data_IF_184362824526
#
_entry.id   IF_184362824526
#
_cell.length_a   1.000
_cell.length_b   1.000
_cell.length_c   1.000
_cell.angle_alpha   90.00
_cell.angle_beta   90.00
_cell.angle_gamma   90.00
#
_symmetry.space_group_name_H-M   'P 1'
#
loop_
_entity.id
_entity.type
_entity.pdbx_description
1 polymer ?
#
# COMPACT_ATOMS: atom_id res chain seq x y z
N UNK A 1 -35.52 9.51 23.52
CA UNK A 1 -35.17 10.57 22.53
C UNK A 1 -34.23 11.31 23.34
N UNK A 2 -32.56 11.52 22.58
CA UNK A 2 -32.39 12.41 23.20
C UNK A 2 -32.29 13.89 22.59
N UNK A 3 -32.75 14.96 23.60
CA UNK A 3 -32.76 16.06 23.20
C UNK A 3 -32.09 16.60 22.49
N UNK A 4 -32.23 17.20 20.97
CA UNK A 4 -31.07 17.98 20.39
C UNK A 4 -30.98 19.43 20.74
N UNK A 5 -29.41 19.75 21.53
CA UNK A 5 -29.71 21.04 21.84
C UNK A 5 -29.64 21.86 20.85
N UNK A 6 -30.39 23.43 20.76
CA UNK A 6 -30.13 23.87 19.54
C UNK A 6 -29.33 25.29 19.79
N UNK A 7 -28.35 25.82 18.90
CA UNK A 7 -27.48 27.55 19.36
C UNK A 7 -28.71 27.93 18.60
N UNK A 8 -28.73 29.47 18.92
CA UNK A 8 -29.17 30.60 18.75
C UNK A 8 -28.05 31.62 17.78
N UNK A 9 -28.08 31.55 16.94
CA UNK A 9 -26.88 32.25 15.55
C UNK A 9 -27.84 33.90 15.20
N UNK A 10 -27.45 34.93 15.41
CA UNK A 10 -27.94 35.94 15.60
C UNK A 10 -26.78 36.48 14.11
N UNK A 11 -27.26 36.65 12.70
CA UNK A 11 -26.82 37.51 12.00
C UNK A 11 -27.39 38.20 11.13
N UNK A 12 -27.11 39.50 10.54
CA UNK A 12 -27.74 41.14 9.84
C UNK A 12 -29.37 40.95 10.29
N UNK A 13 -29.70 40.68 11.32
CA UNK A 13 -30.80 41.11 11.96
C UNK A 13 -32.07 39.68 12.08
N UNK A 14 -31.80 38.38 11.24
CA UNK A 14 -32.14 37.12 11.10
C UNK A 14 -31.35 36.09 12.37
N UNK A 15 -32.20 35.30 13.32
CA UNK A 15 -32.00 34.33 13.84
C UNK A 15 -32.30 33.07 13.64
N UNK A 16 -31.25 32.11 13.42
CA UNK A 16 -31.17 30.86 12.94
C UNK A 16 -30.79 29.70 13.83
N UNK A 17 -31.38 28.63 14.08
CA UNK A 17 -31.39 27.71 15.46
C UNK A 17 -31.07 26.50 14.65
N UNK A 18 -29.71 26.26 14.99
CA UNK A 18 -29.02 25.14 14.57
C UNK A 18 -28.49 24.24 15.64
N UNK A 19 -28.28 22.75 15.04
CA UNK A 19 -28.12 22.00 15.78
C UNK A 19 -26.34 22.30 16.80
N UNK A 20 -26.12 22.15 17.97
CA UNK A 20 -25.04 22.75 18.55
C UNK A 20 -23.62 22.13 17.86
N UNK A 21 -24.55 20.68 17.36
CA UNK A 21 -22.68 19.46 16.95
C UNK A 21 -22.42 19.71 15.68
N UNK A 22 -23.66 21.26 14.62
CA UNK A 22 -23.53 21.11 13.76
C UNK A 22 -22.84 22.05 13.21
N UNK A 23 -22.48 23.11 14.41
CA UNK A 23 -21.84 24.40 14.26
C UNK A 23 -20.38 24.19 14.90
N UNK A 24 -20.57 23.23 15.89
CA UNK A 24 -18.95 23.33 16.84
C UNK A 24 -18.51 22.49 15.34
N UNK A 25 -19.03 21.56 14.47
CA UNK A 25 -18.10 20.43 13.57
C UNK A 25 -17.68 21.59 12.23
N UNK A 26 -18.80 22.21 11.83
CA UNK A 26 -18.44 23.51 10.90
C UNK A 26 -17.19 24.37 11.62
N UNK A 27 -16.98 24.69 12.41
CA UNK A 27 -16.37 25.74 12.93
C UNK A 27 -15.14 25.21 13.14
N UNK A 28 -14.75 23.91 13.72
CA UNK A 28 -13.74 22.75 13.84
C UNK A 28 -12.94 23.20 12.75
N UNK A 29 -14.15 22.65 11.56
CA UNK A 29 -13.02 22.51 10.13
C UNK A 29 -12.60 23.71 9.79
N UNK A 30 -12.80 24.72 9.75
CA UNK A 30 -12.35 25.66 9.15
C UNK A 30 -11.11 26.35 10.48
N UNK A 31 -10.93 25.68 11.29
CA UNK A 31 -9.77 26.24 11.90
C UNK A 31 -8.24 26.10 11.41
N UNK A 32 -7.49 26.79 11.36
CA UNK A 32 -5.98 26.14 10.50
C UNK A 32 -5.37 25.08 11.24
N UNK A 33 -5.44 24.08 11.17
CA UNK A 33 -4.58 22.58 11.63
C UNK A 33 -5.57 21.64 12.16
N UNK A 34 -6.86 21.75 11.72
CA UNK A 34 -7.87 20.91 12.21
C UNK A 34 -8.17 20.29 11.07
N UNK A 35 -7.80 20.34 9.96
CA UNK A 35 -8.16 19.16 9.02
C UNK A 35 -8.30 18.08 9.34
N UNK A 36 -9.97 17.99 9.16
CA UNK A 36 -10.34 16.45 10.11
C UNK A 36 -9.14 15.67 10.55
N UNK A 37 -9.70 15.89 12.14
CA UNK A 37 -8.93 15.07 12.95
C UNK A 37 -10.46 13.65 12.99
N UNK A 38 -10.95 13.59 11.86
CA UNK A 38 -11.47 12.52 11.31
C UNK A 38 -10.47 11.29 11.68
N UNK A 39 -10.09 10.03 12.28
CA UNK A 39 -9.37 9.06 12.16
C UNK A 39 -9.16 8.88 10.68
N UNK A 40 -8.23 8.92 9.79
CA UNK A 40 -8.27 8.26 9.02
C UNK A 40 -9.26 7.27 8.36
N UNK A 41 -10.45 7.54 8.20
CA UNK A 41 -11.32 5.91 7.63
C UNK A 41 -10.46 5.02 6.48
N UNK A 42 -10.08 4.17 6.79
CA UNK A 42 -9.72 3.27 6.85
C UNK A 42 -10.43 2.32 5.82
N UNK A 43 -10.50 2.72 4.32
CA UNK A 43 -11.67 2.06 3.45
C UNK A 43 -11.58 0.66 3.48
N UNK A 44 -12.83 0.30 2.68
CA UNK A 44 -13.20 -1.24 2.52
C UNK A 44 -12.00 -1.96 1.65
N UNK A 45 -11.31 -3.04 1.70
CA UNK A 45 -10.92 -3.79 0.88
C UNK A 45 -11.08 -3.55 -0.36
N UNK A 46 -10.36 -3.30 -1.62
CA UNK A 46 -10.41 -3.07 -2.97
C UNK A 46 -11.22 -1.85 -3.01
N UNK A 47 -11.26 -0.47 -2.18
CA UNK A 47 -11.67 0.92 -2.59
C UNK A 47 -10.59 1.28 -2.45
N UNK A 48 -10.16 2.27 -2.93
CA UNK A 48 -9.44 3.77 -3.10
C UNK A 48 -9.27 4.41 -1.75
N UNK A 49 -8.08 4.80 -1.74
CA UNK A 49 -7.87 5.42 -0.21
C UNK A 49 -6.77 6.38 -1.01
N UNK A 50 -7.51 7.70 -1.09
CA UNK A 50 -6.93 8.54 -1.80
C UNK A 50 -5.52 9.35 -1.23
N UNK A 51 -5.87 9.56 0.22
CA UNK A 51 -5.02 9.92 0.98
C UNK A 51 -3.53 8.80 0.96
N UNK A 52 -3.49 7.93 0.34
CA UNK A 52 -2.33 6.80 0.98
C UNK A 52 -2.22 6.53 -1.40
N UNK A 53 -2.76 7.00 -1.45
CA UNK A 53 -2.19 7.23 -3.33
C UNK A 53 -2.56 5.99 -4.06
N UNK A 54 -2.95 5.20 -3.58
CA UNK A 54 -3.65 3.47 -4.11
C UNK A 54 -4.62 3.21 -3.46
N UNK A 55 -5.02 1.99 -3.99
CA UNK A 55 -6.29 0.93 -3.03
C UNK A 55 -5.73 0.47 -2.31
N UNK A 56 -6.61 0.00 -0.90
CA UNK A 56 -6.27 -0.83 -0.14
C UNK A 56 -6.55 -2.02 0.09
N UNK A 57 -5.56 -2.83 0.03
CA UNK A 57 -5.40 -5.17 -0.02
C UNK A 57 -5.40 -5.25 1.28
N UNK A 58 -5.82 -4.62 2.47
CA UNK A 58 -5.97 -4.93 3.57
C UNK A 58 -4.96 -4.78 4.68
N UNK A 59 -4.81 -5.36 5.97
CA UNK A 59 -3.68 -5.17 7.08
C UNK A 59 -2.88 -6.74 7.00
N UNK A 60 -1.64 -6.30 6.71
CA UNK A 60 -0.57 -7.36 7.17
C UNK A 60 0.15 -7.09 8.51
N UNK A 61 -0.08 -8.31 9.14
CA UNK A 61 0.66 -8.27 10.58
C UNK A 61 1.95 -8.21 10.35
N UNK A 62 2.59 -7.70 11.43
CA UNK A 62 4.08 -7.35 11.62
C UNK A 62 4.44 -8.43 12.14
N UNK A 63 5.95 -8.49 11.89
CA UNK A 63 7.14 -9.79 12.18
C UNK A 63 8.08 -9.26 12.61
N UNK A 64 8.87 -9.75 13.82
CA UNK A 64 10.27 -9.31 14.34
C UNK A 64 10.21 -8.51 14.45
N UNK A 65 9.16 -7.98 15.47
CA UNK A 65 9.08 -6.59 16.09
C UNK A 65 8.52 -5.36 15.34
N UNK A 66 8.37 -5.53 13.91
CA UNK A 66 7.76 -4.43 13.09
C UNK A 66 6.10 -4.89 13.63
N UNK A 67 5.52 -3.67 13.70
CA UNK A 67 4.53 -3.31 13.65
C UNK A 67 3.33 -3.63 12.71
N UNK A 68 1.75 -4.18 13.08
CA UNK A 68 1.02 -4.57 11.96
C UNK A 68 0.96 -3.07 10.92
N UNK A 69 0.53 -3.04 9.33
CA UNK A 69 0.88 -1.96 8.50
C UNK A 69 -0.55 -2.71 7.72
N UNK A 70 -1.09 -1.26 6.91
CA UNK A 70 -1.94 -1.29 5.93
C UNK A 70 -0.97 -1.31 4.41
N UNK A 71 -1.34 -2.56 3.71
CA UNK A 71 -0.96 -2.56 2.19
C UNK A 71 -2.11 -1.55 0.87
N UNK A 72 -1.25 -0.57 0.65
CA UNK A 72 -1.66 -0.20 -0.46
C UNK A 72 -1.21 -0.39 -1.72
N UNK A 73 -1.81 -0.93 -2.90
CA UNK A 73 -1.46 -1.40 -3.68
C UNK A 73 -1.47 -0.14 -5.19
N UNK A 74 -0.60 0.03 -6.13
CA UNK A 74 -0.54 1.09 -7.01
C UNK A 74 -1.30 0.59 -8.12
N UNK A 75 -2.02 1.40 -8.83
CA UNK A 75 -3.44 1.10 -9.92
C UNK A 75 -2.58 0.56 -10.88
N UNK A 76 -3.73 -0.18 -11.87
CA UNK A 76 -3.25 -1.26 -12.90
C UNK A 76 -2.62 -0.43 -13.97
N UNK A 77 -2.85 0.97 -14.24
CA UNK A 77 -1.86 1.53 -15.25
C UNK A 77 -0.56 1.24 -14.63
N UNK A 78 -0.14 1.63 -13.61
CA UNK A 78 1.45 1.63 -12.91
C UNK A 78 2.02 0.11 -13.29
N UNK A 79 1.62 -0.56 -13.84
CA UNK A 79 1.91 -2.33 -13.73
C UNK A 79 2.88 -2.33 -15.04
N UNK A 80 3.93 -2.57 -14.37
CA UNK A 80 5.16 -3.17 -15.47
C UNK A 80 5.55 -4.28 -16.34
N UNK A 81 6.40 -4.92 -17.09
CA UNK A 81 6.65 -6.06 -17.45
C UNK A 81 8.09 -5.80 -17.45
N UNK A 82 8.71 -6.59 -16.37
CA UNK A 82 10.61 -6.45 -16.54
C UNK A 82 10.64 -8.19 -15.96
N UNK A 83 12.18 -8.29 -16.15
CA UNK A 83 13.06 -9.06 -15.50
C UNK A 83 13.04 -9.11 -13.68
N UNK A 84 13.30 -9.68 -13.19
CA UNK A 84 12.97 -9.63 -11.72
C UNK A 84 14.67 -9.13 -11.71
N UNK A 85 16.05 -9.69 -12.13
CA UNK A 85 17.54 -9.19 -12.23
C UNK A 85 18.35 -10.40 -12.39
N UNK A 86 19.16 -10.48 -12.08
CA UNK A 86 20.85 -11.41 -13.03
C UNK A 86 20.44 -12.38 -11.59
N UNK A 87 20.66 -13.56 -13.11
CA UNK A 87 20.00 -14.88 -12.63
C UNK A 87 22.06 -15.49 -11.69
N UNK A 88 21.91 -16.24 -11.29
CA UNK A 88 23.22 -17.05 -10.57
C UNK A 88 23.91 -16.40 -9.89
N UNK A 89 23.41 -15.84 -8.94
CA UNK A 89 23.76 -14.76 -7.91
C UNK A 89 22.70 -14.63 -6.95
N UNK A 90 23.83 -15.16 -5.69
CA UNK A 90 22.19 -14.83 -4.43
C UNK A 90 22.60 -13.57 -3.97
N UNK A 91 20.98 -12.58 -3.55
CA UNK A 91 21.06 -11.61 -3.37
C UNK A 91 20.78 -11.09 -1.53
N UNK A 92 22.08 -10.78 -1.29
CA UNK A 92 21.93 -10.52 0.66
C UNK A 92 21.10 -9.72 0.71
N UNK A 93 19.77 -9.91 1.62
CA UNK A 93 18.85 -9.55 2.01
C UNK A 93 17.97 -9.17 0.95
N UNK A 94 17.38 -9.72 0.43
CA UNK A 94 16.35 -10.26 -0.59
C UNK A 94 16.07 -11.51 -0.85
N UNK A 95 15.91 -12.10 0.81
CA UNK A 95 14.73 -13.41 1.13
C UNK A 95 14.24 -13.13 2.22
N UNK A 96 13.72 -11.93 2.69
CA UNK A 96 12.17 -12.06 3.79
C UNK A 96 11.32 -12.16 2.52
N UNK A 97 10.37 -13.06 3.64
CA UNK A 97 9.04 -13.34 2.85
C UNK A 97 8.31 -11.89 3.17
N UNK A 98 8.19 -11.28 4.01
CA UNK A 98 7.38 -10.67 5.24
C UNK A 98 7.43 -8.90 4.37
N UNK A 99 9.00 -9.35 4.31
CA UNK A 99 9.50 -7.19 4.38
C UNK A 99 9.98 -7.21 3.59
N UNK A 100 8.66 -6.67 2.12
CA UNK A 100 8.90 -6.50 0.46
C UNK A 100 9.81 -4.71 0.67
N UNK A 101 9.75 -4.32 1.65
CA UNK A 101 10.63 -2.83 1.25
C UNK A 101 12.22 -3.15 1.60
N UNK A 102 12.32 -4.10 2.40
CA UNK A 102 13.93 -4.44 2.91
C UNK A 102 14.25 -5.33 1.50
N UNK A 103 12.94 -6.03 1.29
CA UNK A 103 14.57 -6.54 -0.29
C UNK A 103 14.10 -5.80 -0.89
N UNK A 104 13.08 -4.63 -1.45
CA UNK A 104 13.43 -3.69 -2.55
C UNK A 104 14.47 -2.77 -2.32
N UNK A 105 15.23 -2.28 -1.31
CA UNK A 105 15.89 -1.44 -0.62
C UNK A 105 17.40 -2.44 -1.25
N UNK A 106 17.39 -3.67 -0.48
CA UNK A 106 18.51 -4.40 -1.01
C UNK A 106 19.25 -4.42 -2.39
N UNK A 107 17.89 -5.08 -3.00
CA UNK A 107 17.82 -5.38 -4.60
C UNK A 107 18.40 -3.94 -5.15
N UNK A 108 17.67 -2.68 -5.25
CA UNK A 108 17.70 -1.56 -5.38
C UNK A 108 19.29 -0.55 -5.37
N UNK A 109 19.62 -1.18 -4.20
CA UNK A 109 21.01 -1.05 -3.92
C UNK A 109 22.56 -2.00 -4.53
N UNK A 110 21.78 -2.57 -4.85
CA UNK A 110 23.08 -4.12 -5.62
C UNK A 110 23.83 -3.56 -5.99
N UNK A 111 24.92 -4.12 -6.57
CA UNK A 111 25.70 -4.10 -8.03
C UNK A 111 25.55 -4.76 -8.84
N UNK A 112 24.22 -5.94 -8.91
CA UNK A 112 23.61 -6.04 -9.70
C UNK A 112 22.30 -5.88 -10.37
N UNK A 113 21.68 -5.93 -11.57
CA UNK A 113 20.59 -5.23 -12.35
C UNK A 113 19.81 -6.18 -11.56
N UNK A 114 18.42 -5.42 -10.89
CA UNK A 114 17.04 -5.56 -10.55
C UNK A 114 15.81 -4.63 -10.75
N UNK A 115 15.60 -4.97 -12.09
CA UNK A 115 14.99 -4.05 -12.89
C UNK A 115 13.59 -3.68 -12.42
N UNK A 116 12.65 -4.89 -11.92
CA UNK A 116 11.35 -4.90 -11.26
C UNK A 116 11.88 -4.16 -9.72
N UNK A 117 12.82 -4.35 -8.97
CA UNK A 117 13.18 -3.56 -7.72
C UNK A 117 13.34 -2.27 -8.30
N UNK A 118 14.26 -1.68 -8.57
CA UNK A 118 14.83 -0.40 -9.31
C UNK A 118 13.57 0.20 -9.32
N UNK A 119 12.40 -0.29 -10.61
CA UNK A 119 11.57 0.40 -10.55
C UNK A 119 10.72 0.90 -9.80
N UNK A 120 10.65 -0.19 -8.65
CA UNK A 120 9.02 -0.38 -7.73
C UNK A 120 10.24 1.28 -6.64
N UNK A 121 11.65 0.76 -6.51
CA UNK A 121 12.29 2.12 -5.64
C UNK A 121 12.03 3.85 -6.18
N UNK A 122 12.49 3.71 -7.42
CA UNK A 122 12.15 4.86 -7.77
C UNK A 122 10.93 5.38 -8.04
N UNK A 123 10.13 4.82 -8.16
CA UNK A 123 8.42 4.99 -8.49
C UNK A 123 8.00 6.47 -7.13
N UNK A 124 7.23 7.37 -7.89
CA UNK A 124 7.40 8.65 -7.30
C UNK A 124 5.51 8.80 -7.91
N UNK A 125 4.63 8.26 -6.85
CA UNK A 125 2.70 7.90 -7.69
C UNK A 125 2.14 8.86 -6.51
N UNK A 126 1.41 9.66 -6.90
CA UNK A 126 0.36 10.24 -5.92
C UNK A 126 0.82 10.98 -4.75
N UNK A 127 2.11 11.70 -4.89
CA UNK A 127 2.65 12.52 -3.48
C UNK A 127 3.35 11.67 -2.74
N UNK A 128 3.47 10.04 -2.61
CA UNK A 128 4.32 9.10 -2.37
C UNK A 128 5.58 8.62 -2.87
N UNK A 129 6.15 8.61 -2.19
CA UNK A 129 7.68 7.66 -3.05
C UNK A 129 8.45 6.98 -2.58
N UNK A 130 7.75 5.86 -1.05
CA UNK A 130 7.99 4.76 -0.24
C UNK A 130 7.50 4.11 -1.19
N UNK A 131 7.37 3.58 -2.68
CA UNK A 131 7.06 2.31 -3.05
C UNK A 131 7.93 1.31 -3.32
N UNK A 132 7.37 0.07 -3.02
CA UNK A 132 7.94 -0.89 -3.08
C UNK A 132 7.64 -2.46 -3.90
N UNK A 133 8.34 -3.27 -4.55
CA UNK A 133 7.89 -4.66 -5.04
C UNK A 133 7.37 -5.15 -3.76
N UNK A 134 6.31 -6.29 -3.71
CA UNK A 134 5.67 -6.71 -2.55
C UNK A 134 6.91 -7.85 -2.59
N UNK A 135 6.43 -8.69 -1.29
CA UNK A 135 7.22 -9.50 -0.35
C UNK A 135 6.21 -10.76 -1.10
N UNK A 136 6.92 -12.10 -0.61
CA UNK A 136 6.30 -13.22 -1.03
C UNK A 136 4.82 -13.22 -0.74
N UNK A 137 4.76 -13.04 1.00
CA UNK A 137 3.73 -13.13 1.45
C UNK A 137 2.72 -11.96 1.27
N UNK A 138 3.05 -10.75 1.00
CA UNK A 138 2.12 -9.61 0.76
C UNK A 138 1.93 -9.64 -0.22
N UNK A 139 2.47 -10.69 -1.74
CA UNK A 139 1.84 -10.71 -2.53
C UNK A 139 0.53 -11.63 -2.04
N UNK A 140 0.63 -12.26 -1.43
CA UNK A 140 -0.35 -13.64 -1.37
C UNK A 140 -1.36 -13.01 -0.67
N UNK A 141 -1.00 -11.63 -0.09
CA UNK A 141 -2.31 -11.13 0.61
C UNK A 141 -3.29 -10.35 -1.03
N UNK A 142 -2.54 -9.69 -1.23
CA UNK A 142 -2.76 -8.99 -2.79
C UNK A 142 -3.79 -10.40 -3.55
N UNK A 143 -3.15 -11.28 -3.73
CA UNK A 143 -4.31 -12.23 -4.23
C UNK A 143 -5.47 -12.86 -3.44
N UNK A 144 -5.34 -12.77 -1.84
CA UNK A 144 -6.26 -13.64 -1.57
C UNK A 144 -7.44 -12.18 -1.30
N UNK A 145 -7.39 -11.25 -1.27
CA UNK A 145 -7.89 -9.99 -1.29
C UNK A 145 -8.92 -9.15 -2.61
N UNK A 146 -7.82 -9.08 -3.03
CA UNK A 146 -7.93 -8.16 -4.41
C UNK A 146 -7.74 -8.47 -5.83
N UNK A 147 -7.74 -9.78 -6.04
CA UNK A 147 -6.98 -10.66 -7.23
C UNK A 147 -7.63 -10.06 -8.27
N UNK A 148 -8.88 -9.39 -8.81
CA UNK A 148 -9.72 -8.67 -9.50
C UNK A 148 -8.57 -7.39 -10.17
N UNK A 149 -7.84 -6.92 -9.18
CA UNK A 149 -7.09 -5.88 -9.73
C UNK A 149 -5.95 -6.04 -10.53
N UNK A 150 -5.57 -7.21 -10.94
CA UNK A 150 -4.72 -8.08 -11.43
C UNK A 150 -4.80 -8.44 -12.42
N UNK A 151 -4.11 -8.62 -13.94
CA UNK A 151 -3.86 -9.57 -15.13
C UNK A 151 -3.91 -10.86 -14.46
N UNK A 152 -4.65 -11.69 -14.81
CA UNK A 152 -4.22 -13.26 -14.51
C UNK A 152 -3.16 -13.69 -14.94
N UNK A 153 -1.66 -13.22 -15.07
CA UNK A 153 -0.64 -14.00 -15.54
C UNK A 153 0.19 -13.94 -13.93
N UNK A 154 1.53 -14.23 -14.45
CA UNK A 154 2.54 -14.70 -13.11
C UNK A 154 2.91 -12.68 -13.06
N UNK A 155 3.12 -12.86 -12.00
CA UNK A 155 3.72 -11.18 -11.20
C UNK A 155 4.92 -11.51 -10.04
N UNK A 156 6.00 -10.94 -10.04
CA UNK A 156 7.01 -11.17 -9.58
C UNK A 156 6.60 -10.33 -7.72
N UNK A 157 7.03 -11.07 -6.62
CA UNK A 157 7.54 -10.25 -5.52
C UNK A 157 9.34 -9.86 -5.96
N UNK A 158 9.29 -9.47 -4.51
CA UNK A 158 10.90 -8.71 -3.86
C UNK A 158 11.78 -10.08 -3.61
N UNK A 159 11.09 -11.16 -3.39
CA UNK A 159 11.26 -12.45 -2.27
C UNK A 159 12.54 -13.07 -3.04
N UNK A 160 13.45 -13.32 -2.53
CA UNK A 160 14.83 -14.52 -4.04
C UNK A 160 14.11 -15.53 -3.58
N UNK A 161 14.33 -17.11 -4.49
CA UNK A 161 14.39 -18.04 -3.72
C UNK A 161 15.32 -19.01 -4.14
N UNK A 162 16.37 -18.66 -4.87
CA UNK A 162 17.56 -19.18 -4.88
C UNK A 162 18.45 -18.22 -5.64
N UNK A 163 19.84 -18.59 -5.94
CA UNK A 163 20.66 -17.56 -7.10
C UNK A 163 20.14 -17.58 -8.32
N UNK A 164 19.13 -18.48 -8.87
CA UNK A 164 18.52 -18.30 -10.30
C UNK A 164 17.14 -17.73 -10.36
N UNK A 165 16.55 -18.25 -9.10
CA UNK A 165 15.05 -17.60 -9.09
C UNK A 165 14.82 -17.11 -7.73
N UNK A 166 13.37 -16.70 -8.37
CA UNK A 166 13.16 -15.40 -7.32
C UNK A 166 11.16 -15.82 -7.41
N UNK A 167 10.45 -15.64 -5.88
CA UNK A 167 9.35 -16.26 -5.38
C UNK A 167 8.36 -15.18 -6.89
N UNK A 168 7.15 -15.55 -7.16
CA UNK A 168 6.03 -14.83 -8.27
C UNK A 168 4.81 -15.75 -8.26
N UNK A 169 3.78 -15.15 -8.06
CA UNK A 169 2.43 -15.27 -7.87
C UNK A 169 1.38 -14.93 -8.94
N UNK A 170 0.74 -16.38 -9.58
CA UNK A 170 0.06 -16.25 -10.78
C UNK A 170 -1.46 -15.93 -10.10
N UNK A 171 -1.48 -14.76 -10.67
CA UNK A 171 -3.01 -14.24 -10.35
C UNK A 171 -4.20 -15.15 -11.57
N UNK A 172 -3.69 -16.02 -11.90
CA UNK A 172 -4.93 -16.60 -12.84
C UNK A 172 -5.24 -18.13 -12.04
N UNK A 173 -4.44 -18.66 -11.70
CA UNK A 173 -4.44 -20.21 -10.72
C UNK A 173 -4.07 -20.26 -9.73
N UNK A 174 -3.82 -19.16 -8.72
CA UNK A 174 -3.46 -19.25 -7.54
C UNK A 174 -2.12 -19.66 -7.26
N UNK A 175 -1.09 -20.06 -7.83
CA UNK A 175 0.06 -20.80 -7.51
C UNK A 175 1.03 -19.53 -7.00
N UNK A 176 1.86 -20.39 -6.19
CA UNK A 176 3.08 -19.45 -5.44
C UNK A 176 4.44 -20.57 -6.29
N UNK A 177 5.74 -19.72 -7.52
CA UNK A 177 6.42 -20.58 -7.54
C UNK A 177 7.62 -19.69 -7.78
N UNK A 178 8.75 -20.20 -7.59
CA UNK A 178 10.35 -19.81 -7.98
C UNK A 178 9.99 -19.82 -9.48
N UNK A 179 10.23 -18.80 -10.04
CA UNK A 179 10.75 -18.63 -11.78
C UNK A 179 11.82 -18.17 -11.62
N UNK A 180 12.74 -18.35 -12.88
CA UNK A 180 14.00 -17.82 -13.29
C UNK A 180 14.15 -16.28 -13.15
N UNK A 181 14.78 -15.70 -12.63
CA UNK A 181 15.03 -13.94 -12.59
C UNK A 181 15.03 -13.34 -14.17
N UNK A 182 15.55 -14.07 -14.91
CA UNK A 182 15.46 -13.47 -16.28
C UNK A 182 14.34 -13.49 -16.66
N UNK A 183 12.98 -14.29 -16.45
CA UNK A 183 11.58 -13.85 -17.54
C UNK A 183 11.24 -12.57 -16.98
N UNK A 184 10.33 -11.59 -18.01
CA UNK A 184 9.97 -10.68 -17.80
C UNK A 184 8.41 -11.29 -17.29
N UNK A 185 8.09 -10.52 -15.70
CA UNK A 185 6.69 -10.61 -15.33
C UNK A 185 6.13 -9.58 -15.12
N UNK A 186 5.12 -9.80 -14.88
CA UNK A 186 4.32 -8.24 -14.17
C UNK A 186 4.84 -7.87 -13.22
N UNK A 187 5.44 -6.87 -12.61
CA UNK A 187 5.51 -6.00 -11.54
C UNK A 187 4.73 -4.94 -11.17
N UNK A 188 4.33 -5.19 -9.94
CA UNK A 188 3.23 -4.05 -9.36
C UNK A 188 3.87 -3.46 -7.90
N UNK A 189 3.85 -1.73 -8.11
CA UNK A 189 4.56 -1.72 -6.65
C UNK A 189 3.25 -2.08 -5.55
N UNK A 190 3.74 -1.67 -4.51
CA UNK A 190 3.04 -1.79 -3.19
C UNK A 190 3.30 -0.60 -2.14
N UNK A 191 2.90 0.14 -1.22
CA UNK A 191 3.33 0.75 -0.06
C UNK A 191 2.85 0.67 1.17
N UNK A 192 3.40 0.71 2.24
CA UNK A 192 2.76 0.16 3.39
C UNK A 192 2.06 1.92 4.39
N UNK A 193 1.39 1.68 5.47
CA UNK A 193 0.53 2.47 5.86
C UNK A 193 0.76 2.27 7.38
N UNK A 194 1.59 2.75 8.52
CA UNK A 194 1.23 2.08 9.87
C UNK A 194 0.48 3.42 10.74
N UNK A 195 -0.80 2.59 10.80
CA UNK A 195 -1.13 3.52 11.69
C UNK A 195 -0.86 3.87 13.11
N UNK A 196 -0.62 4.71 13.89
CA UNK A 196 -0.04 5.28 14.94
C UNK A 196 -1.64 5.22 15.83
N UNK A 197 -2.28 4.25 16.14
CA UNK A 197 -2.74 4.47 17.51
C UNK A 197 -2.09 5.43 18.38
N UNK A 198 -2.47 6.31 18.98
CA UNK A 198 -2.18 7.18 20.10
C UNK A 198 -3.28 6.28 21.08
N UNK A 199 -2.67 5.56 21.76
CA UNK A 199 -3.28 4.94 22.87
C UNK A 199 -3.55 5.82 23.98
#
# INVERSE_FOLDING_TARGET
MKTQELMEVKHGGATILLPHDTIVKNWLATLPGHANDNPAQIPAIGEEWPEQGGIYAGMVRGTNGLPDYHLIVAHTQEEVKLEWGHAGKEETGADHEWDGLANTISLAESDNDHPAAQWAHILRLNGHNDWYLPARRELSLLYANVPELFDKVWHWSSTQSSANTAWSQDFGGGAQDGAHKGFAFRARAVRRFISHSTL
#
